data_IF_852825543927
#
_entry.id   IF_852825543927
#
_cell.length_a   1.000
_cell.length_b   1.000
_cell.length_c   1.000
_cell.angle_alpha   90.00
_cell.angle_beta   90.00
_cell.angle_gamma   90.00
#
_symmetry.space_group_name_H-M   'P 1'
#
loop_
_entity.id
_entity.type
_entity.pdbx_description
1 polymer ?
#
# COMPACT_ATOMS: atom_id res chain seq x y z
N UNK A 1 -2.04 9.65 16.24
CA UNK A 1 -2.28 10.43 14.75
C UNK A 1 -2.16 9.95 13.49
N UNK A 2 -3.80 9.55 13.30
CA UNK A 2 -4.45 8.79 12.20
C UNK A 2 -4.00 10.38 10.92
N UNK A 3 -2.66 10.23 9.91
CA UNK A 3 -2.57 10.44 9.12
C UNK A 3 -3.40 10.27 7.89
N UNK A 4 -4.79 10.94 7.40
CA UNK A 4 -5.80 10.77 6.29
C UNK A 4 -4.90 10.93 4.86
N UNK A 5 -4.79 10.08 3.84
CA UNK A 5 -4.64 10.16 2.85
C UNK A 5 -5.44 10.51 2.09
N UNK A 6 -6.00 12.17 1.63
CA UNK A 6 -6.28 12.45 0.71
C UNK A 6 -5.09 12.38 -0.45
N UNK A 7 -5.11 12.23 -1.65
CA UNK A 7 -6.03 13.36 -2.58
C UNK A 7 -6.25 12.45 -3.81
N UNK A 8 -7.67 12.72 -4.29
CA UNK A 8 -7.53 12.74 -5.86
C UNK A 8 -8.38 11.58 -6.51
N UNK A 9 -9.50 11.47 -7.46
CA UNK A 9 -10.34 11.34 -8.70
C UNK A 9 -9.54 9.78 -8.66
N UNK A 10 -10.39 8.58 -8.15
CA UNK A 10 -11.60 7.49 -8.63
C UNK A 10 -11.76 7.08 -7.21
N UNK A 11 -12.97 6.98 -7.56
CA UNK A 11 -13.28 6.14 -6.23
C UNK A 11 -13.87 6.78 -4.94
N UNK A 12 -14.76 6.97 -3.89
CA UNK A 12 -14.73 8.36 -2.62
C UNK A 12 -13.83 7.49 -1.78
N UNK A 13 -13.75 8.73 -1.08
CA UNK A 13 -12.07 8.88 -0.09
C UNK A 13 -12.25 7.61 1.01
N UNK A 14 -13.77 6.89 0.93
CA UNK A 14 -13.79 5.90 2.16
C UNK A 14 -13.41 4.37 1.29
N UNK A 15 -12.36 4.54 -0.01
CA UNK A 15 -12.18 3.01 -0.02
C UNK A 15 -10.56 2.54 0.00
N UNK A 16 -9.74 3.83 0.09
CA UNK A 16 -8.39 3.48 0.65
C UNK A 16 -8.26 2.99 1.77
N UNK A 17 -7.79 1.77 2.47
CA UNK A 17 -7.79 1.31 3.55
C UNK A 17 -6.19 1.72 3.69
N UNK A 18 -5.57 2.02 5.46
CA UNK A 18 -4.65 1.54 5.34
C UNK A 18 -4.01 0.46 5.91
N UNK A 19 -2.99 0.03 5.32
CA UNK A 19 -2.59 -1.46 5.44
C UNK A 19 -2.24 -1.15 6.91
N UNK A 20 -2.66 -2.49 7.49
CA UNK A 20 -2.18 -2.66 9.10
C UNK A 20 -0.64 -3.08 8.95
N UNK A 21 0.05 -3.23 10.20
CA UNK A 21 1.65 -3.47 10.56
C UNK A 21 1.47 -4.94 10.09
N UNK A 22 1.01 -5.90 10.64
CA UNK A 22 0.46 -7.34 10.64
C UNK A 22 0.96 -7.81 8.55
N UNK A 23 0.04 -6.81 8.09
CA UNK A 23 -0.02 -7.30 6.60
C UNK A 23 1.73 -6.66 6.00
N UNK A 24 1.81 -5.45 6.44
CA UNK A 24 3.35 -5.09 5.83
C UNK A 24 4.29 -6.16 6.07
N UNK A 25 4.48 -7.07 7.17
CA UNK A 25 5.16 -7.82 8.09
C UNK A 25 4.97 -8.95 6.86
N UNK A 26 3.56 -9.50 6.39
CA UNK A 26 3.55 -10.67 5.83
C UNK A 26 4.13 -10.78 4.83
N UNK A 27 3.90 -9.20 4.34
CA UNK A 27 3.73 -9.18 3.15
C UNK A 27 5.75 -8.90 2.44
N UNK A 28 6.22 -7.88 3.52
CA UNK A 28 8.01 -7.98 3.49
C UNK A 28 8.80 -8.34 4.19
N UNK A 29 8.10 -9.41 5.59
CA UNK A 29 8.76 -9.74 6.17
C UNK A 29 9.42 -8.60 7.43
N UNK A 30 8.88 -8.00 7.63
CA UNK A 30 9.69 -7.10 8.56
C UNK A 30 8.40 -5.08 8.43
N UNK A 31 8.36 -4.38 9.47
CA UNK A 31 7.44 -2.96 9.34
C UNK A 31 7.53 -2.21 8.50
N UNK A 32 8.78 -2.29 7.87
CA UNK A 32 9.54 -0.85 7.55
C UNK A 32 10.34 -1.09 6.03
N UNK A 33 9.07 -1.55 5.12
CA UNK A 33 9.48 -1.29 4.09
C UNK A 33 10.57 -0.37 2.99
N UNK A 34 11.17 -0.82 2.20
CA UNK A 34 11.97 0.42 0.80
C UNK A 34 11.19 0.78 -0.12
N UNK A 35 11.47 1.02 -0.90
CA UNK A 35 10.83 1.75 -2.40
C UNK A 35 11.18 0.31 -3.06
N UNK A 36 12.89 0.01 -2.82
CA UNK A 36 12.83 -0.92 -3.66
C UNK A 36 12.47 -2.86 -3.23
N UNK A 37 12.27 -2.57 -2.28
CA UNK A 37 11.22 -3.81 -1.74
C UNK A 37 9.65 -3.25 -2.22
N UNK A 38 9.15 -2.69 -2.20
CA UNK A 38 7.77 -2.73 -2.58
C UNK A 38 7.90 -2.30 -4.07
N UNK A 39 8.51 -1.92 -5.19
CA UNK A 39 8.60 -2.22 -6.27
C UNK A 39 9.07 -3.18 -7.26
N UNK A 40 9.77 -4.37 -6.51
CA UNK A 40 9.55 -5.58 -6.21
C UNK A 40 8.59 -6.58 -6.61
N UNK A 41 7.48 -5.69 -5.60
CA UNK A 41 6.95 -6.43 -4.84
C UNK A 41 5.33 -6.43 -5.76
N UNK A 42 5.25 -5.01 -6.37
CA UNK A 42 4.56 -4.30 -7.22
C UNK A 42 4.66 -5.20 -8.22
N UNK A 43 5.63 -5.90 -9.02
CA UNK A 43 5.79 -5.93 -10.33
C UNK A 43 5.46 -7.78 -10.38
N UNK A 44 5.75 -8.28 -9.01
CA UNK A 44 5.35 -9.74 -9.09
C UNK A 44 3.24 -9.27 -8.96
N UNK A 45 2.88 -10.13 -10.09
CA UNK A 45 1.75 -10.14 -10.67
C UNK A 45 0.57 -10.46 -9.90
N UNK A 46 1.15 -10.72 -8.36
CA UNK A 46 0.45 -11.07 -7.45
C UNK A 46 0.71 -11.13 -6.31
N UNK A 47 -0.11 -10.18 -5.47
CA UNK A 47 -0.09 -9.78 -4.01
C UNK A 47 -1.65 -10.81 -3.67
N UNK A 48 -1.47 -11.94 -2.25
CA UNK A 48 -2.90 -12.05 -1.42
C UNK A 48 -3.43 -10.63 -0.65
N UNK A 49 -2.16 -9.89 -0.96
CA UNK A 49 -3.45 -8.55 0.07
C UNK A 49 -4.11 -7.83 -1.01
N UNK A 50 -4.05 -8.04 -2.49
CA UNK A 50 -4.84 -7.28 -3.33
C UNK A 50 -5.84 -8.33 -3.98
N UNK A 51 -5.86 -9.53 -3.59
CA UNK A 51 -6.76 -10.51 -4.26
C UNK A 51 -7.96 -10.26 -3.83
N UNK A 52 -8.74 -10.32 -2.80
CA UNK A 52 -9.61 -10.09 -1.54
C UNK A 52 -10.82 -8.48 -1.87
N UNK A 53 -9.59 -7.14 -2.02
CA UNK A 53 -10.56 -6.10 -1.72
C UNK A 53 -11.33 -5.73 -3.30
N UNK A 54 -11.01 -6.26 -4.59
CA UNK A 54 -12.19 -6.06 -6.03
C UNK A 54 -11.39 -5.25 -6.41
N UNK A 55 -11.91 -5.15 -7.80
CA UNK A 55 -11.95 -3.91 -8.86
C UNK A 55 -12.07 -1.99 -7.81
N UNK A 56 -11.01 -1.51 -8.76
CA UNK A 56 -11.23 0.07 -7.82
C UNK A 56 -10.66 0.14 -6.30
N UNK A 57 -10.65 -0.99 -5.53
CA UNK A 57 -9.88 -0.50 -4.08
C UNK A 57 -8.10 -1.04 -4.25
N UNK A 58 -7.73 -0.59 -3.20
CA UNK A 58 -6.67 -0.91 -2.51
C UNK A 58 -5.95 0.03 -1.38
N UNK A 59 -4.88 -0.41 -1.07
CA UNK A 59 -4.25 0.26 0.04
C UNK A 59 -2.68 1.07 0.37
N UNK A 60 -2.79 1.99 1.29
CA UNK A 60 -1.72 2.81 1.65
C UNK A 60 -0.95 2.48 2.33
N UNK A 61 0.07 2.59 2.50
CA UNK A 61 1.60 1.80 3.26
C UNK A 61 2.77 3.16 2.85
N UNK A 62 3.30 2.85 4.29
CA UNK A 62 4.60 4.13 4.45
C UNK A 62 5.80 3.31 3.95
N UNK A 63 6.91 4.01 3.34
CA UNK A 63 8.01 3.31 2.55
C UNK A 63 8.81 4.16 3.45
N UNK A 64 10.11 3.68 3.48
CA UNK A 64 11.29 3.86 4.76
C UNK A 64 12.49 3.84 3.97
N UNK A 65 13.55 4.99 4.19
CA UNK A 65 14.92 5.00 4.14
C UNK A 65 15.45 5.38 5.10
N UNK A 66 16.62 4.55 5.49
CA UNK A 66 17.39 4.21 6.30
C UNK A 66 16.58 4.88 7.63
N UNK A 67 15.39 4.19 7.72
CA UNK A 67 14.49 3.81 9.48
C UNK A 67 13.61 5.05 9.13
N UNK A 68 13.43 6.13 8.14
CA UNK A 68 12.80 7.33 8.58
C UNK A 68 12.09 7.16 7.23
N UNK A 69 10.76 7.69 7.51
CA UNK A 69 9.37 7.61 6.87
C UNK A 69 9.63 8.73 5.48
N UNK A 70 9.94 8.24 4.21
CA UNK A 70 10.36 8.74 3.00
C UNK A 70 9.04 8.94 2.04
N UNK A 71 7.96 7.72 1.73
CA UNK A 71 6.66 8.29 1.21
C UNK A 71 5.63 7.28 1.91
N UNK A 72 4.75 7.58 1.02
CA UNK A 72 3.04 6.91 1.32
C UNK A 72 3.17 6.44 -0.30
N UNK A 73 2.69 5.17 -0.61
CA UNK A 73 2.30 4.68 -2.18
C UNK A 73 1.19 4.05 -1.53
N UNK A 74 0.16 4.17 -3.20
CA UNK A 74 -0.76 3.17 -2.86
C UNK A 74 -0.19 1.62 -3.71
N UNK A 75 -0.81 0.72 -3.06
CA UNK A 75 -0.61 -0.37 -3.41
C UNK A 75 -2.48 -1.24 -3.95
N UNK A 76 -2.64 -1.55 -5.09
CA UNK A 76 -3.62 -1.56 -5.47
C UNK A 76 -4.01 -1.97 -7.10
N UNK A 77 -4.80 -2.56 -7.94
CA UNK A 77 -5.15 -2.81 -9.02
C UNK A 77 -6.46 -1.25 -9.51
N UNK A 78 -5.36 -0.58 -9.95
CA UNK A 78 -6.73 0.63 -10.90
C UNK A 78 -6.98 0.28 -12.25
N UNK A 79 -8.33 -0.62 -11.92
CA UNK A 79 -9.01 -1.13 -12.81
C UNK A 79 -9.55 -0.05 -14.01
N UNK A 80 -8.72 0.30 -15.66
CA UNK A 80 -9.38 0.52 -16.45
C UNK A 80 -10.04 -0.47 -16.83
#
# INVERSE_FOLDING_TARGET
MAQTCGWGLYGSPRDLLQVSEAEIVAAFGHDKPTRAEFERLSDATYSPLLEDDGRGRGRCLVLFQGGVPEAVVFWGHSGD
#
